data_IF_615707696363
#
_entry.id   IF_615707696363
#
_cell.length_a   1.000
_cell.length_b   1.000
_cell.length_c   1.000
_cell.angle_alpha   90.00
_cell.angle_beta   90.00
_cell.angle_gamma   90.00
#
_symmetry.space_group_name_H-M   'P 1'
#
loop_
_entity.id
_entity.type
_entity.pdbx_description
1 polymer ?
#
# COMPACT_ATOMS: atom_id res chain seq x y z
N UNK A 1 -7.27 0.69 -15.96
CA UNK A 1 -6.10 0.73 -16.70
C UNK A 1 -5.40 0.73 -15.55
N UNK A 2 -5.32 1.64 -14.58
CA UNK A 2 -4.46 1.27 -12.97
C UNK A 2 -4.40 0.43 -12.13
N UNK A 3 -5.42 -0.32 -12.08
CA UNK A 3 -5.25 -1.22 -11.34
C UNK A 3 -4.70 -2.69 -11.73
N UNK A 4 -4.65 -2.57 -13.25
CA UNK A 4 -3.56 -3.56 -14.36
C UNK A 4 -2.41 -3.21 -13.93
N UNK A 5 -1.80 -2.30 -13.88
CA UNK A 5 -0.48 -1.66 -14.01
C UNK A 5 0.33 -2.34 -12.58
N UNK A 6 -0.17 -2.17 -12.00
CA UNK A 6 0.34 -3.25 -10.41
C UNK A 6 0.26 -4.85 -10.77
N UNK A 7 -0.21 -5.60 -11.43
CA UNK A 7 -0.36 -6.88 -11.33
C UNK A 7 1.47 -6.90 -11.69
N UNK A 8 2.27 -8.11 -11.43
CA UNK A 8 3.19 -9.04 -11.36
C UNK A 8 4.35 -8.23 -10.59
N UNK A 9 3.88 -6.88 -10.37
CA UNK A 9 4.66 -6.36 -9.23
C UNK A 9 4.85 -6.86 -7.96
N UNK A 10 6.68 -6.82 -7.43
CA UNK A 10 6.79 -7.53 -6.60
C UNK A 10 6.16 -6.54 -5.23
N UNK A 11 6.22 -6.96 -4.14
CA UNK A 11 5.58 -6.11 -2.53
C UNK A 11 7.38 -5.77 -2.20
N UNK A 12 6.88 -4.83 -2.09
CA UNK A 12 8.42 -3.61 -1.18
C UNK A 12 8.63 -3.48 0.31
N UNK A 13 7.06 -2.93 0.19
CA UNK A 13 7.15 -2.45 2.04
C UNK A 13 5.15 -3.06 2.40
N UNK A 14 5.09 -3.35 3.47
CA UNK A 14 3.90 -2.83 3.70
C UNK A 14 4.20 -2.43 5.58
N UNK A 15 3.64 -1.17 5.59
CA UNK A 15 3.35 -0.97 6.95
C UNK A 15 2.38 -0.25 6.94
N UNK A 16 2.46 1.33 8.19
CA UNK A 16 1.72 1.99 8.51
C UNK A 16 1.80 3.25 8.53
N UNK A 17 1.16 4.28 8.60
CA UNK A 17 1.28 5.73 8.86
C UNK A 17 0.38 6.32 9.46
N UNK A 18 0.78 6.07 11.10
CA UNK A 18 -0.65 6.15 11.94
C UNK A 18 -0.94 5.38 11.74
N UNK A 19 -3.26 5.37 11.19
CA UNK A 19 -3.32 4.41 11.36
C UNK A 19 -3.81 3.93 10.17
N UNK A 20 -3.38 4.40 8.77
CA UNK A 20 -3.31 4.42 7.22
C UNK A 20 -2.32 2.96 6.85
N UNK A 21 -2.75 2.08 6.37
CA UNK A 21 -1.77 1.00 6.08
C UNK A 21 -1.74 1.77 4.68
N UNK A 22 -0.30 1.48 4.16
CA UNK A 22 0.53 1.44 2.99
C UNK A 22 1.19 0.51 2.84
N UNK A 23 0.98 0.39 1.45
CA UNK A 23 1.79 -0.92 0.41
C UNK A 23 2.72 -0.47 -0.64
N UNK A 24 3.72 -0.34 -0.65
CA UNK A 24 4.45 -0.48 -1.97
C UNK A 24 4.94 -1.32 -2.87
N UNK A 25 4.64 -1.38 -4.22
CA UNK A 25 4.92 -2.39 -5.37
C UNK A 25 5.93 -2.16 -5.91
N UNK A 26 7.10 -2.42 -6.13
CA UNK A 26 8.89 -1.97 -6.36
C UNK A 26 8.07 -1.77 -7.93
N UNK A 27 9.20 -0.82 -8.82
CA UNK A 27 9.20 -0.56 -9.87
C UNK A 27 10.12 -2.28 -10.49
N UNK A 28 9.43 -2.19 -12.08
CA UNK A 28 10.02 -3.23 -12.66
C UNK A 28 11.03 -2.66 -13.79
N UNK A 29 11.52 -1.32 -13.28
CA UNK A 29 12.53 -0.88 -14.16
C UNK A 29 13.09 0.11 -13.54
N UNK A 30 13.76 0.55 -13.95
CA UNK A 30 14.83 1.77 -12.61
C UNK A 30 14.25 3.12 -12.78
N UNK A 31 13.88 3.65 -13.63
CA UNK A 31 13.21 4.94 -14.01
C UNK A 31 11.33 4.42 -14.36
N UNK A 32 10.85 3.47 -13.74
CA UNK A 32 9.56 3.33 -13.90
C UNK A 32 8.84 3.60 -12.19
N UNK A 33 8.10 4.24 -11.94
CA UNK A 33 7.32 4.71 -10.78
C UNK A 33 7.17 3.53 -9.96
N UNK A 34 6.91 3.35 -8.59
CA UNK A 34 6.30 2.60 -7.65
C UNK A 34 5.01 2.58 -8.22
N UNK A 35 4.76 1.77 -7.31
CA UNK A 35 2.67 1.57 -7.10
C UNK A 35 2.59 1.21 -6.08
N UNK A 36 1.61 2.27 -5.04
CA UNK A 36 1.42 2.69 -4.03
C UNK A 36 0.04 2.11 -4.33
N UNK A 37 -0.74 1.38 -2.81
CA UNK A 37 -1.71 1.29 -2.67
C UNK A 37 -1.89 1.80 -0.96
N UNK A 38 -2.44 3.12 -0.35
CA UNK A 38 -3.04 3.27 0.71
C UNK A 38 -4.47 2.71 1.39
N UNK A 39 -4.61 2.74 2.43
CA UNK A 39 -5.60 1.68 2.84
C UNK A 39 -6.26 2.61 4.31
N UNK A 40 -6.98 3.40 4.27
CA UNK A 40 -7.75 4.44 5.33
C UNK A 40 -8.78 3.59 6.27
N UNK A 41 -9.46 2.24 5.86
CA UNK A 41 -10.32 1.15 6.05
C UNK A 41 -9.63 0.14 7.10
N UNK A 42 -10.93 -0.68 7.44
CA UNK A 42 -10.35 -1.88 8.18
C UNK A 42 -9.64 -2.92 7.39
N UNK A 43 -9.07 -3.34 7.74
CA UNK A 43 -7.72 -4.31 6.69
C UNK A 43 -8.15 -5.75 7.27
N UNK A 44 -8.18 -7.33 6.87
CA UNK A 44 -7.61 -8.41 7.49
C UNK A 44 -6.64 -8.53 6.22
N UNK A 45 -5.25 -9.13 6.65
CA UNK A 45 -4.46 -9.87 6.56
C UNK A 45 -4.53 -11.57 6.59
N UNK A 46 -4.36 -12.05 5.35
CA UNK A 46 -4.11 -13.49 5.53
C UNK A 46 -2.72 -14.11 4.75
N UNK A 47 -2.57 -15.20 5.04
CA UNK A 47 -1.04 -15.43 4.55
C UNK A 47 -1.62 -17.21 4.49
N UNK A 48 -1.76 -17.62 2.93
CA UNK A 48 -2.12 -19.45 2.70
C UNK A 48 -3.56 -19.47 3.85
N UNK A 49 -4.63 -18.49 3.47
CA UNK A 49 -5.83 -18.63 3.78
C UNK A 49 -6.27 -18.59 5.55
N UNK A 50 -5.13 -18.41 6.15
CA UNK A 50 -4.63 -17.94 7.53
C UNK A 50 -4.83 -16.72 8.28
N UNK A 51 -5.65 -16.15 8.98
CA UNK A 51 -5.94 -15.24 9.42
C UNK A 51 -3.89 -14.84 10.40
N UNK A 52 -3.28 -13.37 9.56
CA UNK A 52 -1.94 -12.91 10.00
C UNK A 52 -1.80 -12.05 10.59
N UNK A 53 -2.22 -10.99 10.39
CA UNK A 53 -2.61 -9.71 11.27
C UNK A 53 -4.04 -9.02 10.43
N UNK A 54 -4.19 -8.26 11.18
CA UNK A 54 -5.13 -6.80 11.26
C UNK A 54 -4.99 -5.49 11.37
N UNK A 55 -5.58 -4.29 10.76
CA UNK A 55 -5.35 -2.92 11.18
C UNK A 55 -6.29 -2.84 12.41
N UNK A 56 -6.29 -3.55 13.47
CA UNK A 56 -7.32 -4.19 14.72
C UNK A 56 -6.18 -4.05 15.87
N UNK A 57 -4.61 -4.05 15.41
CA UNK A 57 -3.26 -4.51 15.70
C UNK A 57 -2.77 -3.28 15.52
N UNK A 58 -2.75 -2.27 14.79
CA UNK A 58 -2.29 -0.95 14.74
C UNK A 58 -2.32 -0.55 15.96
N UNK A 59 -1.72 0.20 16.63
CA UNK A 59 -1.89 1.43 17.42
C UNK A 59 -0.74 2.45 17.29
N UNK A 60 -2.29 3.76 16.84
CA UNK A 60 -1.32 5.04 16.16
C UNK A 60 -0.38 5.56 17.67
N UNK A 61 -0.92 5.45 18.83
CA UNK A 61 -0.34 6.28 19.60
C UNK A 61 1.16 5.77 20.03
N UNK A 62 1.88 4.60 19.22
CA UNK A 62 3.09 3.54 19.35
C UNK A 62 3.99 4.22 17.91
N UNK A 63 5.45 4.66 18.58
CA UNK A 63 6.34 4.31 17.28
C UNK A 63 6.20 3.60 16.81
N UNK A 64 6.44 3.77 14.95
CA UNK A 64 6.75 2.63 14.02
C UNK A 64 7.49 2.04 14.42
N UNK A 65 7.18 0.41 13.90
CA UNK A 65 7.91 -0.80 14.42
C UNK A 65 7.64 -1.46 15.72
N UNK A 66 6.84 -0.82 16.91
CA UNK A 66 6.59 -1.73 18.10
C UNK A 66 5.64 -2.20 18.17
N UNK A 67 4.01 -1.69 17.77
CA UNK A 67 3.03 -2.77 17.80
C UNK A 67 3.11 -3.62 17.11
N UNK A 68 2.18 -5.05 17.46
CA UNK A 68 1.85 -5.99 16.63
C UNK A 68 1.87 -6.05 15.13
N UNK A 69 1.26 -5.20 14.41
CA UNK A 69 0.94 -4.92 13.42
C UNK A 69 2.84 -5.14 12.23
N UNK A 70 2.80 -4.26 12.97
CA UNK A 70 4.35 -3.35 12.46
C UNK A 70 5.24 -4.65 12.71
N UNK A 71 5.38 -5.29 13.42
CA UNK A 71 6.46 -6.53 14.10
C UNK A 71 6.10 -7.67 12.99
N UNK A 72 4.75 -7.87 12.84
CA UNK A 72 4.21 -8.78 11.72
C UNK A 72 4.39 -8.93 10.15
N UNK A 73 3.83 -7.15 10.08
CA UNK A 73 4.56 -7.05 8.81
C UNK A 73 6.14 -6.91 8.33
N UNK A 74 7.00 -6.60 9.43
CA UNK A 74 8.19 -6.88 9.30
C UNK A 74 9.06 -8.08 8.88
N UNK A 75 8.47 -8.71 9.74
CA UNK A 75 8.77 -10.23 9.35
C UNK A 75 8.49 -11.34 8.22
N UNK A 76 6.91 -10.53 8.05
CA UNK A 76 6.53 -11.12 6.28
C UNK A 76 7.47 -10.65 5.70
N UNK A 77 7.83 -9.32 5.29
CA UNK A 77 8.88 -8.93 4.23
C UNK A 77 10.02 -9.57 4.76
N UNK A 78 11.13 -9.74 5.82
CA UNK A 78 12.23 -10.65 6.76
C UNK A 78 12.13 -11.92 5.92
N UNK A 79 11.05 -12.64 5.55
CA UNK A 79 10.73 -13.94 5.72
C UNK A 79 11.33 -14.23 4.23
N UNK A 80 12.11 -13.45 2.96
CA UNK A 80 12.77 -13.70 2.10
C UNK A 80 11.76 -14.17 1.18
N UNK A 81 10.57 -14.62 0.99
CA UNK A 81 9.60 -14.65 -0.02
C UNK A 81 9.66 -13.54 -1.04
N UNK A 82 8.87 -13.87 -2.23
CA UNK A 82 9.04 -12.77 -3.48
C UNK A 82 7.13 -12.52 -3.47
N UNK A 83 6.43 -11.91 -2.88
CA UNK A 83 5.09 -11.45 -3.34
C UNK A 83 4.55 -11.34 -4.30
N UNK A 84 4.12 -11.23 -5.45
CA UNK A 84 3.93 -10.55 -6.83
C UNK A 84 2.39 -10.58 -6.76
N UNK A 85 1.78 -9.35 -6.72
CA UNK A 85 0.50 -9.05 -6.96
C UNK A 85 0.22 -9.56 -8.19
N UNK A 86 -0.72 -10.85 -7.67
CA UNK A 86 -1.44 -11.74 -9.12
C UNK A 86 -2.98 -10.81 -8.97
N UNK A 87 -4.02 -10.36 -8.20
CA UNK A 87 -5.10 -9.30 -8.36
C UNK A 87 -5.08 -8.91 -8.02
N UNK A 88 -6.02 -7.38 -8.30
CA UNK A 88 -6.23 -6.19 -7.38
C UNK A 88 -7.70 -6.15 -8.26
N UNK A 89 -8.26 -5.81 -7.14
CA UNK A 89 -10.19 -5.75 -7.72
C UNK A 89 -10.56 -5.02 -6.42
N UNK A 90 -12.10 -4.71 -6.36
CA UNK A 90 -12.50 -4.09 -5.58
C UNK A 90 -13.99 -4.90 -5.76
N UNK A 91 -15.00 -5.30 -4.96
CA UNK A 91 -16.54 -5.66 -4.87
C UNK A 91 -17.43 -4.67 -5.33
N UNK A 92 -18.95 -5.28 -5.04
CA UNK A 92 -19.83 -4.00 -5.28
C UNK A 92 -20.14 -3.10 -4.04
N UNK A 93 -19.31 -3.76 -2.56
CA UNK A 93 -19.14 -2.94 -2.01
C UNK A 93 -18.09 -1.75 -2.06
N UNK A 94 -17.43 -1.88 -3.06
CA UNK A 94 -15.85 -0.95 -3.18
C UNK A 94 -15.19 -1.39 -2.67
N UNK A 95 -14.91 -2.12 -1.69
CA UNK A 95 -13.90 -3.27 -0.90
C UNK A 95 -12.83 -3.47 -2.10
N UNK A 96 -11.57 -3.04 -1.39
CA UNK A 96 -10.35 -3.62 -2.25
C UNK A 96 -9.84 -5.05 -1.34
N UNK A 97 -9.81 -5.91 -2.53
CA UNK A 97 -9.32 -7.17 -2.53
C UNK A 97 -7.84 -7.07 -3.64
N UNK A 98 -6.72 -7.21 -2.57
CA UNK A 98 -5.16 -7.22 -2.99
C UNK A 98 -4.52 -8.52 -2.48
N UNK A 99 -4.37 -9.20 -3.97
CA UNK A 99 -4.13 -10.78 -3.54
C UNK A 99 -2.30 -11.02 -4.42
N UNK A 100 -1.71 -11.50 -3.79
CA UNK A 100 -0.06 -12.01 -4.30
C UNK A 100 -0.28 -13.60 -4.35
N UNK A 101 0.68 -13.98 -5.27
CA UNK A 101 1.28 -15.10 -5.83
C UNK A 101 1.16 -16.24 -4.50
N UNK A 102 1.83 -15.95 -3.41
CA UNK A 102 2.67 -16.20 -2.41
C UNK A 102 1.60 -17.15 -1.12
N UNK A 103 0.31 -16.75 -1.32
CA UNK A 103 -0.94 -16.62 -0.75
C UNK A 103 -1.36 -15.87 0.70
N UNK A 104 -0.41 -14.54 0.11
CA UNK A 104 -0.77 -13.15 1.23
C UNK A 104 -2.14 -12.31 0.38
N UNK A 105 -2.67 -12.33 1.17
CA UNK A 105 -4.52 -11.45 0.95
C UNK A 105 -4.41 -10.65 1.67
N UNK A 106 -4.75 -9.59 1.13
CA UNK A 106 -5.29 -8.07 1.79
C UNK A 106 -7.00 -7.82 2.09
N UNK A 107 -7.84 -8.09 2.40
CA UNK A 107 -9.29 -8.13 1.96
C UNK A 107 -9.50 -6.40 2.86
N UNK A 108 -9.59 -5.15 2.08
CA UNK A 108 -10.21 -4.29 3.30
C UNK A 108 -12.27 -4.66 3.94
N UNK A 109 -12.34 -4.06 5.00
CA UNK A 109 -13.78 -3.81 5.54
C UNK A 109 -14.29 -2.75 5.76
N UNK A 110 -15.50 -2.59 5.83
CA UNK A 110 -16.21 -1.66 5.64
C UNK A 110 -16.29 -1.40 7.29
N UNK A 111 -15.74 0.33 7.12
CA UNK A 111 -15.48 0.83 8.90
C UNK A 111 -16.89 2.04 9.28
N UNK A 112 -17.51 1.27 10.13
CA UNK A 112 -18.63 2.07 10.04
C UNK A 112 -18.17 3.59 10.40
N UNK A 113 -18.95 4.85 10.15
CA UNK A 113 -18.93 6.31 10.19
C UNK A 113 -17.59 6.50 9.39
N UNK A 114 -16.86 5.45 8.87
CA UNK A 114 -16.01 6.01 7.65
C UNK A 114 -17.19 6.62 6.69
N UNK A 115 -17.08 8.26 5.99
CA UNK A 115 -17.98 8.92 5.20
C UNK A 115 -16.93 9.26 3.99
N UNK A 116 -15.45 8.93 4.31
CA UNK A 116 -14.58 9.55 3.14
C UNK A 116 -14.06 8.83 2.39
N UNK A 117 -12.56 8.64 2.17
CA UNK A 117 -11.99 7.86 1.26
C UNK A 117 -11.44 6.38 2.40
N UNK A 118 -12.01 5.00 1.85
CA UNK A 118 -11.52 4.26 2.21
C UNK A 118 -10.08 3.79 1.40
N UNK A 119 -9.96 3.35 0.94
CA UNK A 119 -8.50 3.23 0.07
C UNK A 119 -8.04 4.05 -1.19
N UNK A 120 -6.85 4.33 -1.67
CA UNK A 120 -6.20 5.52 -2.66
C UNK A 120 -4.98 4.57 -3.65
N UNK A 121 -5.14 4.18 -4.66
CA UNK A 121 -3.93 3.69 -5.67
C UNK A 121 -3.55 4.78 -6.04
N UNK A 122 -2.14 4.85 -6.71
CA UNK A 122 -1.22 5.55 -7.69
C UNK A 122 0.17 5.57 -7.91
N UNK A 123 0.66 5.77 -9.00
CA UNK A 123 1.96 5.50 -9.16
C UNK A 123 2.55 6.74 -8.71
N UNK A 124 3.70 6.40 -7.90
CA UNK A 124 4.89 7.54 -7.08
C UNK A 124 4.98 8.66 -8.03
N UNK A 125 5.35 9.57 -7.22
CA UNK A 125 6.04 11.13 -8.21
C UNK A 125 5.83 11.02 -9.57
N UNK A 126 4.41 10.63 -10.04
CA UNK A 126 3.55 10.78 -11.41
C UNK A 126 2.65 12.28 -10.76
N UNK A 127 1.77 12.37 -12.24
CA UNK A 127 1.04 13.38 -12.11
C UNK A 127 -0.21 12.58 -12.64
N UNK A 128 -0.16 11.58 -12.49
CA UNK A 128 -1.56 10.74 -13.14
C UNK A 128 -2.56 10.49 -11.88
N UNK A 129 -3.77 9.98 -12.48
CA UNK A 129 -4.95 9.90 -11.71
C UNK A 129 -4.70 9.04 -10.75
N UNK A 130 -5.03 9.22 -9.45
CA UNK A 130 -5.76 8.50 -8.42
C UNK A 130 -6.59 8.03 -8.52
N UNK A 131 -6.75 6.74 -8.21
CA UNK A 131 -8.02 5.86 -8.11
C UNK A 131 -7.98 5.73 -6.59
N UNK A 132 -9.83 6.01 -6.11
CA UNK A 132 -9.98 6.25 -4.72
C UNK A 132 -11.33 5.62 -4.69
N UNK A 133 -11.45 4.41 -3.92
CA UNK A 133 -12.65 3.76 -3.37
C UNK A 133 -12.90 4.37 -1.86
N UNK A 134 -14.29 4.94 -2.41
CA UNK A 134 -15.26 5.60 -1.27
C UNK A 134 -16.33 4.30 -0.80
N UNK A 135 -16.79 4.69 0.13
CA UNK A 135 -18.32 4.06 0.60
C UNK A 135 -19.70 3.96 -0.35
N UNK A 136 -19.16 5.23 -1.57
CA UNK A 136 -20.00 4.89 -2.42
C UNK A 136 -20.02 5.50 -3.56
N UNK A 137 -19.06 4.94 -4.54
CA UNK A 137 -18.17 4.77 -5.29
C UNK A 137 -16.63 5.23 -5.67
N UNK A 138 -16.53 4.86 -6.42
CA UNK A 138 -14.97 4.90 -7.33
C UNK A 138 -14.52 6.25 -7.87
N UNK A 139 -13.52 6.98 -7.44
CA UNK A 139 -13.21 8.47 -7.47
C UNK A 139 -11.93 8.18 -8.42
N UNK A 140 -12.27 8.74 -9.69
CA UNK A 140 -10.63 9.89 -9.95
C UNK A 140 -10.04 11.03 -9.91
N UNK A 141 -9.50 11.39 -9.11
CA UNK A 141 -8.68 12.25 -8.75
C UNK A 141 -6.84 12.45 -9.24
N UNK A 142 -7.34 13.59 -10.32
CA UNK A 142 -5.99 14.39 -10.73
C UNK A 142 -5.07 15.29 -9.12
N UNK A 143 -3.68 14.36 -9.00
CA UNK A 143 -2.85 15.27 -8.02
C UNK A 143 -3.14 16.67 -8.66
N UNK A 144 -3.23 17.46 -7.14
CA UNK A 144 -3.48 19.21 -7.56
C UNK A 144 -1.76 19.59 -7.57
N UNK A 145 -0.77 18.16 -7.28
CA UNK A 145 0.85 18.82 -7.44
C UNK A 145 1.19 19.39 -8.45
N UNK A 146 1.52 20.77 -7.85
CA UNK A 146 2.80 20.90 -9.46
C UNK A 146 4.05 20.31 -10.12
N UNK A 147 4.37 20.31 -10.94
CA UNK A 147 5.77 19.42 -11.52
C UNK A 147 6.99 19.62 -10.51
N UNK A 148 7.43 21.23 -9.81
CA UNK A 148 8.07 20.85 -9.21
C UNK A 148 7.88 20.31 -7.89
N UNK A 149 6.85 20.46 -7.16
CA UNK A 149 6.13 20.03 -6.31
C UNK A 149 6.28 17.99 -6.01
N UNK A 150 6.15 17.40 -7.27
CA UNK A 150 6.52 16.03 -8.07
C UNK A 150 7.61 15.95 -7.99
N UNK A 151 8.73 17.01 -8.29
CA UNK A 151 10.10 16.37 -8.65
C UNK A 151 10.92 16.96 -6.79
N UNK A 152 10.10 17.44 -6.41
CA UNK A 152 11.15 17.66 -4.75
C UNK A 152 10.37 16.42 -4.26
N UNK A 153 9.19 15.85 -3.96
CA UNK A 153 8.67 14.47 -3.66
C UNK A 153 10.36 13.37 -4.04
N UNK A 154 9.96 13.54 -5.46
CA UNK A 154 10.38 12.11 -5.99
C UNK A 154 12.13 12.11 -5.31
N UNK A 155 13.13 13.39 -5.46
CA UNK A 155 14.23 13.72 -4.76
C UNK A 155 14.23 12.92 -3.64
N UNK A 156 13.15 13.55 -2.64
CA UNK A 156 13.25 13.25 -1.21
C UNK A 156 13.13 11.92 -0.86
N UNK A 157 11.99 11.08 -1.59
CA UNK A 157 11.69 9.70 -1.57
C UNK A 157 13.08 8.94 -2.30
N UNK A 158 13.88 9.43 -3.26
CA UNK A 158 15.21 8.52 -4.25
C UNK A 158 16.45 9.03 -2.75
N UNK A 159 16.41 9.79 -2.13
CA UNK A 159 17.44 9.99 -1.38
C UNK A 159 17.19 9.17 -0.29
N UNK A 160 15.85 9.02 0.57
CA UNK A 160 15.69 8.28 1.74
C UNK A 160 15.61 6.72 1.23
N UNK A 161 15.14 6.26 0.10
CA UNK A 161 15.52 5.03 -0.14
C UNK A 161 16.80 4.42 -0.51
N UNK A 162 17.95 5.30 -0.89
CA UNK A 162 19.17 5.16 -0.98
C UNK A 162 20.09 5.10 0.37
N UNK A 163 19.55 6.12 1.06
CA UNK A 163 20.19 5.70 2.83
C UNK A 163 19.43 4.51 3.34
N UNK A 164 18.28 3.99 3.37
CA UNK A 164 17.77 3.01 4.03
C UNK A 164 18.43 1.87 3.53
N UNK A 165 18.62 1.74 2.15
CA UNK A 165 19.91 0.74 1.38
C UNK A 165 21.11 0.94 1.96
N UNK A 166 21.67 1.87 2.23
CA UNK A 166 22.93 1.87 2.68
C UNK A 166 22.80 1.25 4.00
N UNK A 167 21.99 1.44 5.06
CA UNK A 167 21.75 1.49 6.12
C UNK A 167 21.58 -0.19 6.27
N UNK A 168 21.18 -0.74 5.24
CA UNK A 168 21.39 -2.32 5.00
C UNK A 168 19.64 -2.87 6.39
N UNK A 169 18.75 -1.89 5.81
CA UNK A 169 17.52 -1.41 6.52
C UNK A 169 16.63 -2.07 5.30
N UNK A 170 16.98 -1.92 4.58
CA UNK A 170 15.81 -2.83 3.28
C UNK A 170 17.16 -3.39 2.11
#
# INVERSE_FOLDING_TARGET
ELLQNGIGRTLGFLGRAGAMISITLLSRAEDEPEYQIHIDTGVSILLNGVAYTSSAEINDDMPYGVCEFDQKAAALLASGDAFRLERLSYDEAYLLHVIFDNGLELHTRSTPGLCEEMWRIFLSWTADIHLIGCPDGIVEELPTLSQRELDERKRLLCSTVTALRKEKIL
#
